data_IF_331341255555
#
_entry.id   IF_331341255555
#
_cell.length_a   1.000
_cell.length_b   1.000
_cell.length_c   1.000
_cell.angle_alpha   90.00
_cell.angle_beta   90.00
_cell.angle_gamma   90.00
#
_symmetry.space_group_name_H-M   'P 1'
#
loop_
_entity.id
_entity.type
_entity.pdbx_description
1 polymer ?
#
# COMPACT_ATOMS: atom_id res chain seq x y z
N UNK A 1 -8.12 -54.06 -15.66
CA UNK A 1 -8.87 -52.79 -16.12
C UNK A 1 -8.51 -51.84 -15.07
N UNK A 2 -7.45 -50.79 -15.06
CA UNK A 2 -7.10 -49.92 -14.13
C UNK A 2 -6.11 -49.12 -14.51
N UNK A 3 -5.67 -48.54 -15.88
CA UNK A 3 -4.62 -47.54 -16.37
C UNK A 3 -4.89 -46.59 -16.99
N UNK A 4 -6.22 -46.67 -17.27
CA UNK A 4 -6.88 -45.41 -18.06
C UNK A 4 -7.28 -44.09 -17.75
N UNK A 5 -7.31 -44.12 -15.90
CA UNK A 5 -8.20 -42.97 -15.40
C UNK A 5 -6.72 -41.88 -15.09
N UNK A 6 -5.72 -42.56 -14.80
CA UNK A 6 -4.17 -41.79 -14.44
C UNK A 6 -3.77 -40.66 -15.85
N UNK A 7 -3.67 -40.95 -17.15
CA UNK A 7 -3.27 -40.60 -18.28
C UNK A 7 -4.34 -39.40 -19.03
N UNK A 8 -5.52 -39.53 -18.61
CA UNK A 8 -6.69 -38.05 -18.80
C UNK A 8 -6.10 -37.39 -17.69
N UNK A 9 -5.71 -37.30 -16.37
CA UNK A 9 -5.42 -36.30 -15.42
C UNK A 9 -4.26 -35.43 -15.64
N UNK A 10 -3.07 -36.12 -16.52
CA UNK A 10 -1.75 -35.32 -16.71
C UNK A 10 -2.06 -34.77 -18.31
N UNK A 11 -2.90 -35.50 -19.12
CA UNK A 11 -3.27 -34.91 -20.72
C UNK A 11 -4.35 -33.46 -20.22
N UNK A 12 -4.93 -33.45 -19.02
CA UNK A 12 -5.99 -32.32 -18.75
C UNK A 12 -4.68 -30.80 -18.05
N UNK A 13 -3.62 -31.96 -17.10
CA UNK A 13 -2.77 -30.84 -16.72
C UNK A 13 -1.97 -30.31 -18.13
N UNK A 14 -1.78 -30.98 -18.76
CA UNK A 14 -0.61 -30.46 -20.23
C UNK A 14 -1.45 -29.56 -21.36
N UNK A 15 -2.51 -29.24 -21.22
CA UNK A 15 -3.84 -28.59 -21.98
C UNK A 15 -4.31 -27.36 -21.28
N UNK A 16 -3.98 -27.54 -19.60
CA UNK A 16 -4.22 -26.46 -19.33
C UNK A 16 -3.64 -25.43 -18.96
N UNK A 17 -1.92 -26.29 -18.37
CA UNK A 17 -1.15 -25.55 -18.41
C UNK A 17 0.68 -25.29 -19.29
N UNK A 18 -0.06 -25.51 -20.56
CA UNK A 18 0.37 -25.44 -22.01
C UNK A 18 1.94 -26.00 -21.73
N UNK A 19 2.31 -27.45 -20.70
CA UNK A 19 3.62 -28.06 -20.67
C UNK A 19 3.61 -28.72 -21.43
N UNK A 20 4.77 -28.90 -23.08
CA UNK A 20 4.88 -29.72 -23.78
C UNK A 20 6.30 -29.94 -23.28
N UNK A 21 6.32 -30.68 -23.88
CA UNK A 21 7.97 -32.08 -23.63
C UNK A 21 8.82 -31.93 -24.79
N UNK A 22 9.76 -31.50 -24.61
CA UNK A 22 10.65 -31.41 -26.21
C UNK A 22 11.69 -32.00 -25.64
N UNK A 23 12.53 -33.04 -26.47
CA UNK A 23 13.98 -33.57 -26.04
C UNK A 23 14.54 -33.43 -24.63
N UNK A 24 13.50 -33.60 -23.48
CA UNK A 24 14.00 -34.02 -22.43
C UNK A 24 13.77 -32.92 -21.68
N UNK A 25 13.51 -31.95 -21.93
CA UNK A 25 13.12 -30.35 -21.08
C UNK A 25 11.71 -30.27 -21.13
N UNK A 26 10.89 -29.81 -19.90
CA UNK A 26 10.03 -29.74 -19.80
C UNK A 26 9.54 -27.72 -20.08
N UNK A 27 8.80 -27.17 -21.24
CA UNK A 27 9.38 -26.29 -21.99
C UNK A 27 7.43 -25.92 -21.55
N UNK A 28 7.28 -24.55 -20.66
CA UNK A 28 5.75 -24.12 -20.49
C UNK A 28 5.64 -23.12 -21.63
N UNK A 29 4.68 -23.95 -22.43
CA UNK A 29 4.13 -23.66 -23.63
C UNK A 29 2.61 -22.89 -23.59
N UNK A 30 2.16 -21.87 -23.81
CA UNK A 30 1.01 -21.08 -23.56
C UNK A 30 0.61 -19.85 -24.84
N UNK A 31 -0.64 -19.73 -24.67
CA UNK A 31 -0.33 -18.47 -25.57
C UNK A 31 0.09 -17.14 -25.42
N UNK A 32 1.05 -16.69 -25.71
CA UNK A 32 1.39 -15.32 -26.29
C UNK A 32 2.34 -14.80 -24.94
N UNK A 33 3.40 -14.48 -25.47
CA UNK A 33 4.77 -13.28 -24.72
C UNK A 33 4.98 -13.65 -23.71
N UNK A 34 3.85 -13.68 -22.12
CA UNK A 34 4.32 -13.86 -21.37
C UNK A 34 5.35 -15.30 -20.97
N UNK A 35 4.76 -16.75 -21.94
CA UNK A 35 5.52 -17.77 -21.58
C UNK A 35 6.63 -17.86 -22.24
N UNK A 36 7.24 -17.11 -23.20
CA UNK A 36 8.76 -17.27 -23.67
C UNK A 36 9.47 -16.27 -22.48
N UNK A 37 8.99 -15.22 -22.07
CA UNK A 37 9.74 -14.26 -21.34
C UNK A 37 9.81 -15.23 -20.19
N UNK A 38 9.33 -15.62 -19.50
CA UNK A 38 9.17 -16.62 -18.21
C UNK A 38 10.49 -17.73 -18.75
N UNK A 39 10.16 -18.50 -19.41
CA UNK A 39 10.63 -19.68 -19.87
C UNK A 39 12.64 -19.44 -20.10
N UNK A 40 12.36 -18.27 -21.21
CA UNK A 40 14.42 -17.69 -20.67
C UNK A 40 14.80 -17.43 -19.89
N UNK A 41 13.42 -17.28 -18.74
CA UNK A 41 13.85 -16.24 -17.45
C UNK A 41 14.49 -17.50 -16.71
N UNK A 42 13.78 -18.21 -16.53
CA UNK A 42 13.83 -19.61 -15.90
C UNK A 42 15.52 -20.52 -16.28
N UNK A 43 15.56 -20.40 -17.16
CA UNK A 43 16.41 -21.45 -17.91
C UNK A 43 18.49 -19.98 -17.70
N UNK A 44 17.66 -18.74 -18.17
CA UNK A 44 18.90 -17.94 -17.24
C UNK A 44 19.08 -17.76 -16.09
N UNK A 45 17.99 -18.22 -14.75
CA UNK A 45 18.58 -18.45 -13.33
C UNK A 45 19.10 -19.45 -12.87
N UNK A 46 18.47 -20.58 -13.60
CA UNK A 46 19.22 -22.20 -13.03
C UNK A 46 20.93 -22.18 -13.67
N UNK A 47 21.40 -20.71 -14.78
CA UNK A 47 22.68 -20.79 -15.11
C UNK A 47 23.37 -19.64 -14.89
N UNK A 48 22.78 -18.55 -14.13
CA UNK A 48 23.54 -17.51 -14.00
C UNK A 48 23.35 -17.03 -12.41
N UNK A 49 22.98 -17.69 -11.50
CA UNK A 49 23.24 -17.72 -10.22
C UNK A 49 22.44 -16.46 -9.57
N UNK A 50 22.72 -15.66 -8.22
CA UNK A 50 21.98 -14.33 -8.04
C UNK A 50 20.99 -13.41 -8.49
N UNK A 51 22.51 -13.01 -9.74
CA UNK A 51 21.80 -11.74 -10.39
C UNK A 51 20.71 -11.82 -11.02
N UNK A 52 21.00 -13.37 -12.20
CA UNK A 52 19.77 -13.52 -12.80
C UNK A 52 18.57 -13.65 -11.99
N UNK A 53 18.30 -14.28 -10.80
CA UNK A 53 17.24 -14.14 -9.66
C UNK A 53 16.73 -12.52 -9.60
N UNK A 54 17.34 -11.63 -9.41
CA UNK A 54 17.30 -10.35 -8.74
C UNK A 54 16.54 -9.37 -10.54
N UNK A 55 17.24 -9.89 -11.58
CA UNK A 55 16.79 -9.57 -12.70
C UNK A 55 15.24 -10.26 -13.06
N UNK A 56 14.94 -11.35 -12.67
CA UNK A 56 13.85 -11.91 -12.55
C UNK A 56 12.39 -11.24 -11.95
N UNK A 57 13.04 -10.94 -10.60
CA UNK A 57 12.06 -10.58 -9.62
C UNK A 57 11.82 -8.46 -10.24
N UNK A 58 12.92 -8.10 -11.05
CA UNK A 58 12.46 -6.40 -11.41
C UNK A 58 11.60 -7.00 -12.35
N UNK A 59 11.86 -7.57 -13.84
CA UNK A 59 11.23 -8.08 -15.18
C UNK A 59 9.34 -8.21 -14.81
N UNK A 60 9.49 -9.08 -13.90
CA UNK A 60 8.40 -9.62 -13.10
C UNK A 60 7.39 -8.16 -12.10
N UNK A 61 8.12 -7.57 -11.83
CA UNK A 61 7.59 -6.35 -11.22
C UNK A 61 7.03 -5.02 -12.20
N UNK A 62 7.14 -5.53 -13.54
CA UNK A 62 7.41 -3.92 -14.21
C UNK A 62 6.01 -3.67 -14.31
N UNK A 63 5.24 -4.16 -14.39
CA UNK A 63 3.49 -3.55 -14.08
C UNK A 63 2.51 -4.84 -13.37
N UNK A 64 1.66 -4.03 -12.95
CA UNK A 64 0.82 -4.81 -12.18
C UNK A 64 0.10 -6.23 -12.73
N UNK A 65 -0.60 -6.24 -14.20
CA UNK A 65 -1.36 -7.27 -14.62
C UNK A 65 0.20 -8.81 -14.87
N UNK A 66 1.06 -8.19 -15.01
CA UNK A 66 2.14 -9.22 -15.06
C UNK A 66 2.54 -9.21 -13.65
N UNK A 67 3.03 -8.54 -12.64
CA UNK A 67 2.82 -9.26 -11.38
C UNK A 67 1.55 -10.25 -11.17
N UNK A 68 0.98 -10.01 -11.02
CA UNK A 68 -0.51 -10.38 -10.36
C UNK A 68 -0.91 -11.95 -11.84
N UNK A 69 -0.93 -11.88 -12.68
CA UNK A 69 -0.48 -13.25 -13.85
C UNK A 69 0.65 -13.81 -13.45
N UNK A 70 1.60 -13.77 -13.09
CA UNK A 70 2.67 -14.51 -12.78
C UNK A 70 2.45 -14.96 -10.90
N UNK A 71 1.96 -14.18 -9.99
CA UNK A 71 1.05 -14.74 -8.70
C UNK A 71 0.46 -15.65 -8.93
N UNK A 72 -0.53 -15.39 -9.95
CA UNK A 72 -1.82 -16.88 -10.10
C UNK A 72 -1.56 -18.25 -10.50
N UNK A 73 -0.57 -17.50 -11.59
CA UNK A 73 0.08 -19.08 -12.40
C UNK A 73 0.72 -19.71 -10.99
N UNK A 74 1.90 -19.10 -10.56
CA UNK A 74 2.59 -19.77 -9.73
C UNK A 74 1.92 -20.80 -8.35
N UNK A 75 0.73 -20.02 -7.69
CA UNK A 75 -0.25 -20.74 -7.15
C UNK A 75 -1.12 -22.00 -7.69
N UNK A 76 -1.19 -21.73 -8.90
CA UNK A 76 -1.74 -22.81 -9.51
C UNK A 76 -0.26 -24.32 -10.12
N UNK A 77 0.88 -23.85 -10.40
CA UNK A 77 1.90 -24.87 -10.07
C UNK A 77 1.79 -25.13 -8.76
N UNK A 78 2.10 -24.62 -8.05
CA UNK A 78 1.97 -25.01 -6.26
C UNK A 78 0.74 -26.24 -6.17
N UNK A 79 -0.22 -25.48 -6.14
CA UNK A 79 -1.98 -26.21 -5.99
C UNK A 79 -1.10 -27.67 -6.90
N UNK A 80 -1.15 -27.67 -8.32
CA UNK A 80 -1.05 -29.07 -9.02
C UNK A 80 0.45 -29.98 -8.60
N UNK A 81 1.61 -29.60 -8.43
CA UNK A 81 2.49 -30.35 -7.81
C UNK A 81 2.18 -31.16 -6.83
N UNK A 82 1.35 -30.46 -5.73
CA UNK A 82 0.67 -30.93 -4.20
C UNK A 82 0.26 -32.11 -4.69
N UNK A 83 -1.11 -31.95 -5.66
CA UNK A 83 -2.05 -32.70 -6.43
C UNK A 83 -1.19 -34.13 -6.80
N UNK A 84 -0.40 -33.66 -7.68
CA UNK A 84 0.79 -35.16 -8.34
C UNK A 84 1.68 -36.00 -7.50
N UNK A 85 1.36 -35.48 -6.26
CA UNK A 85 1.95 -36.32 -5.78
C UNK A 85 1.90 -37.07 -4.97
N UNK A 86 2.62 -38.53 -5.05
CA UNK A 86 3.51 -39.08 -5.01
C UNK A 86 4.07 -39.63 -6.16
N UNK A 87 3.59 -39.38 -7.62
CA UNK A 87 4.28 -39.04 -9.10
C UNK A 87 5.55 -39.52 -8.83
N UNK A 88 6.19 -40.47 -9.66
CA UNK A 88 7.90 -40.84 -9.82
C UNK A 88 8.45 -39.52 -10.68
N UNK A 89 7.84 -39.16 -11.57
CA UNK A 89 8.17 -37.35 -12.25
C UNK A 89 8.74 -36.77 -11.70
N UNK A 90 8.15 -36.65 -10.07
CA UNK A 90 7.99 -35.26 -9.28
C UNK A 90 9.42 -34.77 -8.82
N UNK A 91 10.02 -35.65 -8.81
CA UNK A 91 11.75 -35.40 -8.69
C UNK A 91 12.06 -34.11 -9.82
N UNK A 92 12.30 -34.93 -10.93
CA UNK A 92 12.33 -34.03 -11.88
C UNK A 92 12.28 -32.44 -11.82
N UNK A 93 10.87 -32.23 -11.41
CA UNK A 93 10.25 -30.80 -11.44
C UNK A 93 10.74 -30.22 -10.17
N UNK A 94 11.19 -30.44 -9.23
CA UNK A 94 11.26 -30.20 -7.71
C UNK A 94 12.14 -28.72 -8.07
N UNK A 95 13.09 -28.81 -8.52
CA UNK A 95 13.72 -28.01 -8.87
C UNK A 95 13.18 -26.27 -9.27
N UNK A 96 12.20 -26.66 -10.47
CA UNK A 96 11.40 -25.39 -11.39
C UNK A 96 10.56 -24.96 -10.66
N UNK A 97 9.50 -25.73 -9.72
CA UNK A 97 8.54 -25.66 -8.90
C UNK A 97 9.14 -24.87 -7.38
N UNK A 98 10.16 -25.49 -7.04
CA UNK A 98 10.78 -24.29 -5.58
C UNK A 98 11.53 -22.86 -6.28
N UNK A 99 11.87 -22.79 -7.69
CA UNK A 99 11.94 -21.67 -8.35
C UNK A 99 11.36 -20.91 -8.62
N UNK A 100 9.95 -21.15 -8.71
CA UNK A 100 8.53 -20.03 -9.30
C UNK A 100 8.27 -19.87 -7.97
N UNK A 101 8.02 -20.44 -7.06
CA UNK A 101 7.96 -20.66 -5.27
C UNK A 101 8.62 -19.79 -4.79
N UNK A 102 10.19 -19.79 -4.91
CA UNK A 102 10.71 -18.41 -4.39
C UNK A 102 10.95 -17.25 -4.99
N UNK A 103 10.67 -17.40 -6.98
CA UNK A 103 10.17 -15.69 -7.04
C UNK A 103 8.98 -15.16 -6.79
N UNK A 104 7.61 -16.17 -6.55
CA UNK A 104 6.39 -15.38 -5.90
C UNK A 104 6.85 -15.24 -4.90
N UNK A 105 7.49 -15.35 -3.47
CA UNK A 105 8.13 -15.25 -2.48
C UNK A 105 8.58 -14.05 -2.34
N UNK A 106 9.83 -13.96 -3.19
CA UNK A 106 10.48 -12.82 -3.38
C UNK A 106 9.61 -11.43 -4.15
N UNK A 107 8.51 -11.33 -4.72
CA UNK A 107 7.53 -10.18 -5.42
C UNK A 107 6.92 -10.36 -4.09
N UNK A 108 6.45 -10.91 -3.14
CA UNK A 108 5.38 -10.70 -1.92
C UNK A 108 6.28 -9.45 -1.17
N UNK A 109 7.29 -10.18 -1.00
CA UNK A 109 8.04 -9.81 -0.04
C UNK A 109 8.58 -7.81 -0.07
N UNK A 110 8.32 -7.36 -1.51
CA UNK A 110 8.42 -6.36 -1.70
C UNK A 110 7.07 -5.34 -1.93
N UNK A 111 6.21 -6.08 -0.99
CA UNK A 111 4.74 -5.47 -0.36
C UNK A 111 5.25 -4.93 0.89
N UNK A 112 5.85 -5.51 2.15
CA UNK A 112 6.26 -5.70 3.09
C UNK A 112 7.07 -4.37 2.84
N UNK A 113 7.17 -3.34 3.81
CA UNK A 113 7.70 -2.33 4.03
C UNK A 113 9.27 -2.72 4.75
N UNK A 114 10.37 -2.95 3.78
CA UNK A 114 11.60 -3.20 3.82
C UNK A 114 12.14 -2.10 4.73
N UNK A 115 12.99 -2.42 5.64
CA UNK A 115 13.75 -1.39 6.04
C UNK A 115 14.94 -0.66 5.62
N UNK A 116 13.97 0.47 4.76
CA UNK A 116 14.94 1.22 3.93
C UNK A 116 16.33 1.62 4.90
N UNK A 117 16.58 1.91 6.38
CA UNK A 117 17.36 2.66 6.94
C UNK A 117 18.38 1.90 7.01
N UNK A 118 18.01 0.31 6.87
CA UNK A 118 19.14 -0.92 6.62
C UNK A 118 20.12 -0.40 5.22
N UNK A 119 19.02 -0.19 4.05
CA UNK A 119 19.77 0.05 2.71
C UNK A 119 20.68 1.45 2.61
N UNK A 120 19.96 2.24 3.54
CA UNK A 120 20.67 3.53 3.26
C UNK A 120 22.01 3.64 4.46
N UNK A 121 22.02 2.27 5.24
CA UNK A 121 23.73 2.24 5.85
C UNK A 121 24.66 1.40 5.31
N UNK A 122 23.91 0.76 4.05
CA UNK A 122 24.49 0.33 3.15
C UNK A 122 24.95 0.79 2.12
N UNK A 123 24.63 1.81 1.52
CA UNK A 123 24.98 2.96 1.03
C UNK A 123 26.04 3.71 1.08
N UNK A 124 26.34 4.07 2.30
CA UNK A 124 26.45 5.03 3.33
C UNK A 124 28.54 4.22 3.19
N UNK A 125 28.36 2.71 3.54
CA UNK A 125 29.22 2.25 3.58
C UNK A 125 30.11 1.39 2.55
N UNK A 126 29.30 1.51 1.35
CA UNK A 126 29.42 1.55 -0.33
C UNK A 126 30.50 2.45 -0.93
N UNK A 127 29.96 3.39 0.31
CA UNK A 127 30.57 4.95 -0.51
C UNK A 127 31.95 5.09 -0.24
N UNK A 128 32.41 4.80 1.03
CA UNK A 128 33.53 4.38 1.84
C UNK A 128 34.43 3.60 1.33
N UNK A 129 34.11 2.90 0.76
CA UNK A 129 35.18 1.77 -0.27
C UNK A 129 35.69 0.56 0.84
N UNK A 130 34.75 0.21 1.32
CA UNK A 130 34.95 -1.08 2.49
C UNK A 130 33.97 -2.10 3.05
N UNK A 131 34.49 -2.89 2.05
CA UNK A 131 33.56 -4.32 1.36
C UNK A 131 33.52 -4.84 2.90
N UNK A 132 32.16 -5.16 3.07
CA UNK A 132 31.74 -5.84 4.09
C UNK A 132 30.57 -6.84 4.04
N UNK A 133 30.77 -8.02 4.53
CA UNK A 133 29.41 -9.09 4.65
C UNK A 133 28.59 -9.38 4.93
N UNK A 134 28.00 -9.46 3.57
CA UNK A 134 26.67 -9.34 3.93
C UNK A 134 26.03 -9.98 5.35
N UNK A 135 25.55 -9.97 6.03
CA UNK A 135 25.08 -10.90 7.52
C UNK A 135 23.44 -11.07 6.95
N UNK A 136 23.58 -12.15 7.00
CA UNK A 136 22.04 -13.05 6.96
C UNK A 136 21.36 -12.35 8.25
N UNK A 137 20.09 -11.66 7.98
CA UNK A 137 18.83 -11.32 9.11
C UNK A 137 18.27 -12.53 10.03
N UNK A 138 19.04 -12.53 11.70
CA UNK A 138 18.36 -12.56 12.34
C UNK A 138 17.07 -13.12 12.61
N UNK A 139 16.55 -14.71 13.02
CA UNK A 139 14.94 -15.01 12.84
C UNK A 139 14.69 -13.83 14.23
N UNK A 140 13.90 -12.84 14.16
CA UNK A 140 13.10 -12.28 15.73
C UNK A 140 13.68 -10.62 15.51
N UNK A 141 13.95 -9.69 14.43
CA UNK A 141 13.80 -8.61 14.46
C UNK A 141 12.34 -7.81 14.23
N UNK A 142 12.63 -7.32 15.14
CA UNK A 142 10.92 -6.62 14.89
C UNK A 142 10.79 -5.71 13.83
N UNK A 143 10.15 -5.74 12.71
CA UNK A 143 9.83 -4.95 11.76
C UNK A 143 9.63 -3.27 12.34
N UNK A 144 10.77 -2.90 12.41
CA UNK A 144 10.32 -1.86 12.55
C UNK A 144 10.05 -0.57 11.10
N UNK A 145 8.70 -0.27 11.77
CA UNK A 145 8.10 0.30 10.63
C UNK A 145 8.97 1.82 10.08
N UNK A 146 9.09 1.68 8.57
CA UNK A 146 9.55 2.70 8.48
C UNK A 146 8.68 4.14 8.19
N UNK A 147 9.21 5.23 8.61
CA UNK A 147 8.61 6.55 8.85
C UNK A 147 9.19 7.16 7.62
N UNK A 148 8.19 7.28 6.36
CA UNK A 148 8.30 8.35 5.02
C UNK A 148 9.27 9.56 5.35
N UNK A 149 8.84 10.31 6.53
CA UNK A 149 9.71 11.45 7.01
C UNK A 149 11.19 11.20 7.70
N UNK A 150 11.37 10.01 7.69
CA UNK A 150 12.99 9.67 8.00
C UNK A 150 13.88 9.06 6.60
N UNK A 151 13.43 9.62 5.87
CA UNK A 151 13.95 8.93 4.14
C UNK A 151 14.31 10.32 3.50
N UNK A 152 15.54 10.05 3.00
CA UNK A 152 16.56 11.33 2.15
C UNK A 152 16.14 10.94 1.16
N UNK A 153 15.43 11.62 0.27
CA UNK A 153 14.65 11.27 -1.18
C UNK A 153 16.02 11.43 -2.01
N UNK A 154 16.90 13.07 -1.98
CA UNK A 154 18.22 13.18 -2.48
C UNK A 154 18.70 11.74 -2.82
N UNK A 155 19.21 11.28 -1.55
CA UNK A 155 19.77 10.02 -1.68
C UNK A 155 18.96 8.36 -2.51
N UNK A 156 17.67 8.39 -2.13
CA UNK A 156 17.05 7.70 -3.06
C UNK A 156 17.13 7.56 -4.74
N UNK A 157 16.73 9.22 -5.24
CA UNK A 157 16.66 9.59 -6.25
C UNK A 157 18.28 8.86 -7.11
N UNK A 158 19.69 8.80 -6.59
CA UNK A 158 20.52 8.86 -6.74
C UNK A 158 20.77 7.82 -7.09
N UNK A 159 20.58 6.59 -5.90
CA UNK A 159 20.06 4.80 -5.95
C UNK A 159 19.38 4.53 -6.81
N UNK A 160 17.91 5.07 -7.04
CA UNK A 160 17.67 4.84 -8.23
C UNK A 160 18.05 5.01 -9.76
N UNK A 161 18.41 6.08 -9.55
CA UNK A 161 19.29 6.21 -11.25
C UNK A 161 20.60 5.13 -11.38
N UNK A 162 20.92 4.71 -10.31
CA UNK A 162 22.21 3.67 -10.71
C UNK A 162 21.70 2.43 -10.69
N UNK A 163 20.18 2.37 -10.31
CA UNK A 163 19.92 0.55 -10.04
C UNK A 163 20.10 -0.08 -11.19
N UNK A 164 20.25 -1.13 -11.06
CA UNK A 164 19.09 -1.89 -12.22
C UNK A 164 18.20 -2.72 -11.94
N UNK A 165 17.21 -2.57 -10.92
CA UNK A 165 16.62 -3.24 -10.62
C UNK A 165 15.53 -2.20 -10.16
N UNK A 166 15.47 -1.19 -11.22
CA UNK A 166 14.40 0.18 -10.73
C UNK A 166 12.94 -0.42 -10.70
N UNK A 167 12.46 -1.43 -11.01
CA UNK A 167 10.75 -1.76 -11.06
C UNK A 167 10.65 -1.93 -9.61
N UNK A 168 11.76 -2.86 -8.73
CA UNK A 168 12.07 -3.20 -7.51
C UNK A 168 11.84 -1.95 -6.67
N UNK A 169 13.20 -1.24 -6.87
CA UNK A 169 13.13 0.08 -5.80
C UNK A 169 11.76 1.14 -6.09
N UNK A 170 11.16 1.19 -7.03
CA UNK A 170 9.52 1.83 -7.37
C UNK A 170 8.46 1.00 -6.54
N UNK A 171 8.27 -0.39 -6.91
CA UNK A 171 7.32 -1.12 -5.65
C UNK A 171 7.67 -1.13 -4.14
N UNK A 172 9.32 -0.81 -3.81
CA UNK A 172 9.22 -0.54 -2.57
C UNK A 172 8.63 0.85 -2.08
N UNK A 173 8.90 2.01 -3.16
CA UNK A 173 8.56 3.10 -2.57
C UNK A 173 6.91 3.29 -2.28
N UNK A 174 6.32 2.68 -3.52
CA UNK A 174 4.71 2.16 -4.05
C UNK A 174 4.29 2.11 -2.16
N UNK A 175 5.20 0.84 -1.90
CA UNK A 175 4.43 0.20 -0.48
C UNK A 175 4.54 1.17 0.39
N UNK A 176 5.63 1.93 0.89
CA UNK A 176 5.67 2.85 1.74
C UNK A 176 4.58 4.06 1.50
N UNK A 177 4.62 4.52 0.40
CA UNK A 177 3.41 5.87 0.01
C UNK A 177 2.00 5.11 -0.14
N UNK A 178 1.79 3.87 -0.01
CA UNK A 178 0.64 3.25 0.30
C UNK A 178 0.04 3.11 1.98
N UNK A 179 1.02 3.04 2.56
CA UNK A 179 0.97 2.63 4.02
C UNK A 179 0.45 3.75 4.65
N UNK A 180 1.19 4.77 3.70
CA UNK A 180 1.21 6.09 4.43
C UNK A 180 -0.29 6.80 4.22
N UNK A 181 -0.19 6.63 2.81
CA UNK A 181 -2.08 7.26 2.86
C UNK A 181 -2.66 6.59 3.43
N UNK A 182 -2.86 5.02 3.42
CA UNK A 182 -3.72 4.20 4.32
C UNK A 182 -3.79 4.74 5.70
N UNK A 183 -3.13 4.92 6.36
CA UNK A 183 -2.40 5.93 7.84
C UNK A 183 -2.62 7.16 7.75
N UNK A 184 -2.92 7.68 6.98
CA UNK A 184 -3.46 9.16 6.47
C UNK A 184 -4.91 9.06 6.93
N UNK A 185 -5.73 8.98 5.58
CA UNK A 185 -6.88 8.28 5.50
C UNK A 185 -7.46 8.13 6.47
N UNK A 186 -6.87 7.37 7.46
CA UNK A 186 -7.94 6.25 8.38
C UNK A 186 -8.18 7.91 9.35
N UNK A 187 -7.36 8.61 9.63
CA UNK A 187 -7.34 9.44 10.60
C UNK A 187 -8.27 10.39 9.92
N UNK A 188 -8.09 11.55 9.12
CA UNK A 188 -8.75 12.24 8.17
C UNK A 188 -9.47 11.55 6.71
N UNK A 189 -10.70 11.81 6.64
CA UNK A 189 -11.26 11.29 5.43
C UNK A 189 -11.05 11.89 4.08
N UNK A 190 -10.72 13.66 4.55
CA UNK A 190 -10.65 14.68 2.97
C UNK A 190 -10.08 14.83 2.56
N UNK A 191 -8.46 13.45 2.88
CA UNK A 191 -7.56 13.02 2.72
C UNK A 191 -7.42 12.13 1.06
N UNK A 192 -8.64 11.57 0.50
CA UNK A 192 -8.86 11.03 -0.19
C UNK A 192 -8.27 11.10 -1.77
N UNK A 193 -8.16 12.76 -1.88
CA UNK A 193 -8.18 13.59 -2.99
C UNK A 193 -6.28 12.87 -3.25
N UNK A 194 -5.55 12.42 -2.17
CA UNK A 194 -4.28 11.86 -2.57
C UNK A 194 -3.90 10.68 -2.97
N UNK A 195 -5.15 9.54 -2.81
CA UNK A 195 -5.44 8.18 -3.05
C UNK A 195 -5.94 8.17 -4.43
N UNK A 196 -6.53 9.26 -4.76
CA UNK A 196 -7.30 9.28 -6.01
C UNK A 196 -6.07 9.43 -6.85
N UNK A 197 -4.87 10.80 -6.63
CA UNK A 197 -3.91 11.32 -7.11
C UNK A 197 -2.99 9.66 -7.84
N UNK A 198 -2.70 8.84 -6.63
CA UNK A 198 -1.80 7.82 -6.75
C UNK A 198 -2.29 6.84 -7.03
N UNK A 199 -3.60 6.29 -7.15
CA UNK A 199 -4.26 5.42 -8.23
C UNK A 199 -4.20 5.84 -9.50
N UNK A 200 -4.27 7.20 -9.71
CA UNK A 200 -4.19 7.48 -11.09
C UNK A 200 -2.71 7.58 -11.82
N UNK A 201 -1.95 7.58 -11.00
CA UNK A 201 -0.29 7.63 -11.55
C UNK A 201 0.06 5.98 -11.70
N UNK A 202 -0.40 5.01 -10.57
CA UNK A 202 -0.38 3.88 -10.70
C UNK A 202 -0.99 3.05 -12.42
N UNK A 203 -2.46 3.79 -12.50
CA UNK A 203 -3.02 2.96 -13.42
C UNK A 203 -2.39 3.88 -15.00
N UNK A 204 -1.51 4.86 -15.06
CA UNK A 204 -1.28 5.39 -16.56
C UNK A 204 -0.08 4.81 -16.49
N UNK A 205 0.79 4.42 -15.70
CA UNK A 205 1.75 3.42 -15.64
C UNK A 205 1.38 1.76 -16.06
N UNK A 206 0.45 1.56 -15.60
CA UNK A 206 0.50 0.06 -15.98
C UNK A 206 -0.22 0.67 -17.64
N UNK A 207 -0.76 1.40 -17.97
CA UNK A 207 -1.03 1.79 -19.12
C UNK A 207 -0.33 1.81 -20.03
N UNK A 208 0.67 2.24 -20.38
CA UNK A 208 2.51 2.31 -20.42
C UNK A 208 2.28 3.83 -21.41
N UNK A 209 1.32 4.63 -20.53
CA UNK A 209 1.04 6.11 -20.57
C UNK A 209 2.60 6.79 -20.23
N UNK A 210 2.73 6.26 -19.04
CA UNK A 210 3.99 6.71 -18.12
C UNK A 210 5.54 5.69 -18.29
N UNK A 211 6.14 6.33 -18.19
CA UNK A 211 7.81 6.12 -18.25
C UNK A 211 7.82 5.47 -16.24
N UNK A 212 9.19 4.41 -15.88
CA UNK A 212 8.91 4.01 -14.28
C UNK A 212 9.75 5.33 -13.90
N UNK A 213 10.80 5.97 -14.55
CA UNK A 213 11.21 7.32 -14.50
C UNK A 213 10.34 8.68 -13.65
N UNK A 214 9.23 8.70 -14.88
CA UNK A 214 8.48 9.46 -14.47
C UNK A 214 7.75 8.87 -12.76
N UNK A 215 6.94 7.74 -13.00
CA UNK A 215 6.55 6.95 -11.78
C UNK A 215 7.22 7.39 -10.57
N UNK A 216 8.49 6.72 -10.58
CA UNK A 216 9.08 6.92 -8.94
C UNK A 216 9.26 8.61 -8.55
N UNK A 217 9.57 9.11 -9.97
CA UNK A 217 9.39 11.11 -9.47
C UNK A 217 8.17 11.68 -9.14
N UNK A 218 7.03 10.74 -9.65
CA UNK A 218 6.02 11.18 -9.22
C UNK A 218 5.73 11.03 -7.51
N UNK A 219 6.03 9.63 -7.47
CA UNK A 219 6.01 9.33 -5.86
C UNK A 219 6.85 9.78 -4.80
N UNK A 220 7.82 10.02 -5.29
CA UNK A 220 9.04 11.04 -4.61
C UNK A 220 8.29 12.33 -4.25
N UNK A 221 7.86 12.67 -5.04
CA UNK A 221 7.01 14.61 -4.98
C UNK A 221 5.60 13.72 -3.72
N UNK A 222 4.93 13.29 -4.28
CA UNK A 222 3.74 12.43 -3.21
C UNK A 222 4.28 12.39 -1.99
N UNK A 223 5.27 11.64 -1.82
CA UNK A 223 5.63 11.24 -0.56
C UNK A 223 6.22 12.55 0.32
N UNK A 224 6.74 13.21 -0.12
CA UNK A 224 6.94 14.89 0.46
C UNK A 224 6.02 15.71 0.92
N UNK A 225 4.75 15.79 -0.37
CA UNK A 225 4.02 16.51 0.08
C UNK A 225 2.71 15.47 1.24
N UNK A 226 2.98 14.28 1.54
CA UNK A 226 1.83 13.26 2.62
C UNK A 226 3.19 13.45 3.99
N UNK A 227 4.20 13.72 3.97
CA UNK A 227 5.35 14.37 4.64
C UNK A 227 4.75 15.85 5.58
N UNK A 228 4.78 16.91 4.42
CA UNK A 228 4.01 17.99 5.05
C UNK A 228 2.46 17.73 5.27
N UNK A 229 1.98 17.05 4.55
CA UNK A 229 0.26 16.87 5.67
C UNK A 229 -0.29 16.09 6.55
N UNK A 230 1.06 15.33 6.90
CA UNK A 230 1.58 14.61 8.15
C UNK A 230 1.68 15.88 9.37
N UNK A 231 2.62 16.67 9.30
CA UNK A 231 2.64 17.52 9.88
C UNK A 231 2.31 19.03 9.73
N UNK A 232 0.94 19.07 9.11
CA UNK A 232 -0.18 20.28 9.18
C UNK A 232 -0.79 20.40 10.11
N UNK A 233 -0.99 19.16 10.56
CA UNK A 233 -2.14 19.61 12.25
C UNK A 233 -0.69 20.83 13.32
N UNK A 234 0.19 20.67 13.27
CA UNK A 234 1.23 21.37 14.19
C UNK A 234 0.84 23.07 13.95
N UNK A 235 1.36 23.07 12.21
CA UNK A 235 1.26 24.14 11.56
C UNK A 235 0.54 25.31 12.24
N UNK A 236 -1.22 24.13 11.70
CA UNK A 236 -2.41 25.00 12.15
C UNK A 236 -2.73 25.28 13.53
N UNK A 237 -1.62 25.03 14.71
CA UNK A 237 -1.82 24.74 15.59
C UNK A 237 -3.38 23.65 16.64
N UNK A 238 -3.47 23.00 15.52
CA UNK A 238 -4.44 22.06 15.97
C UNK A 238 -3.90 20.39 16.52
N UNK A 239 -4.74 19.78 16.85
CA UNK A 239 -4.62 18.12 17.07
C UNK A 239 -4.85 17.26 15.53
N UNK A 240 -4.50 16.12 15.23
CA UNK A 240 -4.67 15.82 14.14
C UNK A 240 -6.31 15.53 14.13
N UNK A 241 -6.83 15.04 14.86
CA UNK A 241 -8.27 14.97 15.62
C UNK A 241 -9.51 16.22 15.29
N UNK A 242 -8.70 17.78 15.71
CA UNK A 242 -9.19 18.84 15.48
C UNK A 242 -9.22 18.86 14.37
N UNK A 243 -7.80 18.66 13.15
CA UNK A 243 -7.40 18.69 12.21
C UNK A 243 -8.61 18.15 11.19
N UNK A 244 -8.79 17.22 11.54
CA UNK A 244 -9.98 16.27 10.52
C UNK A 244 -11.54 16.85 11.05
N UNK A 245 -11.76 16.92 12.11
CA UNK A 245 -13.14 18.10 12.29
C UNK A 245 -12.76 19.46 11.31
N UNK A 246 -11.88 20.14 11.47
CA UNK A 246 -11.43 21.61 10.78
C UNK A 246 -11.54 21.36 9.07
N UNK A 247 -11.14 20.42 8.72
CA UNK A 247 -10.90 19.84 7.26
C UNK A 247 -12.45 19.38 6.93
N UNK A 248 -13.28 18.65 7.81
CA UNK A 248 -14.64 18.31 7.41
C UNK A 248 -15.43 19.69 7.07
N UNK A 249 -15.27 20.36 7.84
CA UNK A 249 -16.16 22.00 8.04
C UNK A 249 -15.48 23.01 6.41
N UNK A 250 -14.04 23.03 6.50
CA UNK A 250 -13.52 23.97 5.34
C UNK A 250 -13.60 23.43 3.70
N UNK A 251 -13.64 22.14 4.03
CA UNK A 251 -13.47 21.88 2.59
C UNK A 251 -14.44 20.50 1.84
N UNK A 252 -14.75 20.57 0.95
CA UNK A 252 -15.39 21.78 0.19
C UNK A 252 -16.14 22.93 0.90
N UNK A 253 -15.48 23.99 1.09
CA UNK A 253 -16.82 24.88 2.11
C UNK A 253 -16.26 26.49 1.42
N UNK A 254 -16.69 27.54 2.14
CA UNK A 254 -17.08 28.80 2.02
C UNK A 254 -15.67 29.13 1.59
N UNK A 255 -15.38 30.12 1.40
CA UNK A 255 -13.97 31.45 1.16
C UNK A 255 -14.35 31.99 2.52
N UNK A 256 -13.15 31.65 3.32
CA UNK A 256 -13.78 31.90 4.85
C UNK A 256 -12.37 33.11 4.87
N UNK A 257 -12.63 34.27 5.80
CA UNK A 257 -11.60 34.97 5.87
C UNK A 257 -10.45 34.98 6.96
N UNK A 258 -9.38 35.40 7.34
CA UNK A 258 -8.38 34.74 8.32
C UNK A 258 -9.26 34.91 9.76
N UNK A 259 -10.36 35.47 10.23
CA UNK A 259 -10.59 35.89 10.97
C UNK A 259 -11.82 34.54 11.48
N UNK A 260 -12.84 34.49 9.95
CA UNK A 260 -13.42 33.07 10.09
C UNK A 260 -13.10 32.08 10.00
N UNK A 261 -11.81 31.59 9.93
CA UNK A 261 -10.72 30.62 10.14
C UNK A 261 -10.08 30.33 11.23
N UNK A 262 -10.00 31.52 12.25
CA UNK A 262 -9.76 31.32 13.49
C UNK A 262 -10.89 30.60 14.22
N UNK A 263 -12.35 31.52 13.88
CA UNK A 263 -13.21 31.36 14.63
C UNK A 263 -14.00 29.93 14.29
N UNK A 264 -13.70 29.20 13.23
CA UNK A 264 -13.69 27.74 13.11
C UNK A 264 -13.10 26.98 13.69
N UNK A 265 -11.66 27.36 13.80
CA UNK A 265 -10.93 25.91 14.32
C UNK A 265 -11.03 26.11 15.87
N UNK A 266 -12.06 27.52 16.74
CA UNK A 266 -12.03 27.24 17.46
C UNK A 266 -13.56 26.68 18.26
N UNK A 267 -14.09 26.82 17.20
CA UNK A 267 -15.63 25.51 17.20
C UNK A 267 -15.24 24.30 17.09
N UNK A 268 -14.15 23.88 16.53
CA UNK A 268 -13.77 22.51 16.61
C UNK A 268 -13.27 21.96 17.89
N UNK A 269 -12.17 22.93 18.20
CA UNK A 269 -11.82 22.52 19.53
C UNK A 269 -12.62 22.29 20.85
N UNK A 270 -13.63 23.27 20.76
CA UNK A 270 -14.52 23.68 22.17
C UNK A 270 -16.14 22.42 21.54
N UNK A 271 -16.18 22.05 20.32
CA UNK A 271 -16.67 21.04 20.00
C UNK A 271 -16.72 19.80 20.54
N UNK A 272 -15.46 19.32 20.31
CA UNK A 272 -14.66 18.30 20.22
C UNK A 272 -14.64 17.78 22.22
N UNK A 273 -14.24 19.36 22.42
CA UNK A 273 -14.17 18.78 24.15
C UNK A 273 -15.35 18.44 24.86
N UNK A 274 -16.10 18.94 24.35
CA UNK A 274 -17.69 18.90 25.08
C UNK A 274 -18.27 17.47 24.13
N UNK A 275 -18.33 17.34 23.21
CA UNK A 275 -18.20 15.90 22.92
C UNK A 275 -17.83 14.87 24.01
N UNK A 276 -16.36 14.59 23.97
CA UNK A 276 -15.55 14.26 24.89
C UNK A 276 -16.24 14.19 26.03
N UNK A 277 -16.21 15.19 26.62
CA UNK A 277 -16.95 14.68 28.07
C UNK A 277 -17.89 15.07 28.46
N UNK A 278 -18.64 15.15 27.44
CA UNK A 278 -20.18 15.13 27.96
C UNK A 278 -21.30 14.14 27.05
N UNK A 279 -20.87 14.03 25.76
CA UNK A 279 -22.00 12.89 24.71
C UNK A 279 -21.48 12.37 24.41
N UNK A 280 -19.94 11.57 24.28
CA UNK A 280 -19.59 10.13 24.01
C UNK A 280 -19.17 9.24 25.29
N UNK A 281 -20.75 9.47 25.89
CA UNK A 281 -20.74 8.33 26.75
C UNK A 281 -20.71 7.07 26.75
N UNK A 282 -20.53 5.97 27.74
CA UNK A 282 -20.29 4.68 27.39
C UNK A 282 -21.42 4.04 26.93
N UNK A 283 -21.36 3.21 25.78
CA UNK A 283 -22.43 2.48 24.58
C UNK A 283 -23.07 3.72 24.00
N UNK A 284 -22.62 4.91 23.65
CA UNK A 284 -23.29 5.99 23.13
C UNK A 284 -24.06 5.41 22.11
N UNK A 285 -23.17 4.71 20.49
CA UNK A 285 -22.98 4.64 19.83
C UNK A 285 -24.67 3.55 19.47
N UNK A 286 -24.90 2.66 20.39
CA UNK A 286 -26.02 1.73 20.27
C UNK A 286 -27.09 2.10 20.63
N UNK A 287 -27.19 3.14 21.89
CA UNK A 287 -28.37 4.20 22.41
C UNK A 287 -28.85 5.05 21.40
N UNK A 288 -29.87 4.92 20.95
CA UNK A 288 -30.90 6.17 20.37
C UNK A 288 -30.72 7.80 20.75
N UNK A 289 -30.61 7.68 22.19
CA UNK A 289 -31.33 8.67 22.77
C UNK A 289 -29.61 9.08 22.85
N UNK A 290 -28.85 8.79 22.86
CA UNK A 290 -27.35 9.11 23.22
C UNK A 290 -26.98 9.76 21.57
N UNK A 291 -27.15 8.97 20.59
CA UNK A 291 -26.92 9.07 19.43
C UNK A 291 -27.45 10.58 18.97
N UNK A 292 -28.41 10.49 19.12
CA UNK A 292 -29.28 11.76 19.00
C UNK A 292 -28.99 13.21 19.71
N UNK A 293 -28.61 12.62 20.71
CA UNK A 293 -27.93 13.67 21.80
C UNK A 293 -26.33 14.53 21.39
N UNK A 294 -25.52 13.26 20.90
CA UNK A 294 -24.51 13.75 20.03
C UNK A 294 -25.28 14.53 18.87
N UNK A 295 -25.95 13.79 18.17
CA UNK A 295 -26.46 15.08 16.44
C UNK A 295 -26.76 16.38 16.64
N UNK A 296 -27.34 16.53 17.70
CA UNK A 296 -28.16 17.55 18.45
C UNK A 296 -27.16 18.71 19.36
N UNK A 297 -26.22 18.00 19.71
CA UNK A 297 -24.93 18.94 20.03
C UNK A 297 -24.11 19.44 19.12
N UNK A 298 -23.37 18.81 18.08
CA UNK A 298 -22.91 18.97 16.80
C UNK A 298 -24.03 20.63 16.00
N UNK A 299 -25.30 20.08 15.85
CA UNK A 299 -25.85 20.78 15.38
C UNK A 299 -26.44 21.91 15.82
N UNK A 300 -26.13 22.04 17.20
CA UNK A 300 -26.37 23.31 17.64
C UNK A 300 -25.24 24.27 18.07
N UNK A 301 -23.76 23.65 18.79
CA UNK A 301 -22.67 24.22 18.54
C UNK A 301 -22.22 25.02 17.06
N UNK A 302 -22.45 23.98 15.84
CA UNK A 302 -21.86 24.53 14.93
C UNK A 302 -22.98 26.03 14.12
N UNK A 303 -24.53 25.95 14.68
CA UNK A 303 -25.41 27.01 14.41
C UNK A 303 -24.53 28.10 14.97
N UNK A 304 -24.08 28.04 16.57
CA UNK A 304 -24.04 29.11 17.23
C UNK A 304 -22.23 29.60 16.91
N UNK A 305 -21.77 29.01 16.57
CA UNK A 305 -20.55 29.27 16.14
C UNK A 305 -19.79 29.02 14.71
N UNK A 306 -20.18 28.95 13.74
CA UNK A 306 -20.09 29.15 12.57
C UNK A 306 -20.45 30.46 11.93
N UNK A 307 -19.37 30.79 10.87
CA UNK A 307 -19.72 32.24 10.42
C UNK A 307 -20.80 32.02 9.70
N UNK A 308 -21.24 33.49 9.05
CA UNK A 308 -22.67 33.49 8.10
C UNK A 308 -22.02 33.09 7.01
N UNK A 309 -20.87 33.16 6.37
CA UNK A 309 -20.64 32.56 5.20
C UNK A 309 -20.93 31.26 4.97
N UNK A 310 -21.11 30.01 5.52
CA UNK A 310 -22.07 29.28 5.71
C UNK A 310 -23.25 28.48 5.50
N UNK A 311 -23.95 28.53 3.85
CA UNK A 311 -25.07 28.42 3.61
C UNK A 311 -25.99 27.82 4.48
N UNK A 312 -27.32 27.55 4.61
CA UNK A 312 -28.38 26.53 4.98
C UNK A 312 -27.94 24.58 4.45
N UNK A 313 -27.94 24.79 3.24
CA UNK A 313 -27.33 23.89 2.36
C UNK A 313 -25.74 23.11 2.73
N UNK A 314 -24.92 24.01 3.42
CA UNK A 314 -23.79 23.75 3.69
C UNK A 314 -24.01 23.48 4.82
N UNK A 315 -24.28 24.49 5.46
CA UNK A 315 -24.48 24.05 7.23
C UNK A 315 -24.74 21.95 7.65
N UNK A 316 -26.41 22.06 6.42
CA UNK A 316 -26.90 20.63 6.86
C UNK A 316 -25.72 19.60 6.60
N UNK A 317 -24.93 20.03 5.69
CA UNK A 317 -24.36 18.36 5.16
C UNK A 317 -23.02 18.55 5.22
N UNK A 318 -22.43 19.66 6.33
CA UNK A 318 -21.14 19.36 7.30
C UNK A 318 -21.88 19.41 8.86
N UNK A 319 -22.74 19.36 9.26
CA UNK A 319 -23.45 18.68 10.16
C UNK A 319 -23.90 17.19 10.19
N UNK A 320 -24.28 16.63 8.80
CA UNK A 320 -24.21 15.02 8.82
C UNK A 320 -22.75 14.42 8.59
N UNK A 321 -21.92 15.09 7.59
CA UNK A 321 -20.54 14.70 7.63
C UNK A 321 -19.93 14.35 8.82
N UNK A 322 -19.93 15.67 9.25
CA UNK A 322 -19.11 15.66 11.10
C UNK A 322 -19.79 14.76 11.90
N UNK A 323 -21.21 14.08 12.05
CA UNK A 323 -21.63 13.34 12.54
C UNK A 323 -21.13 11.67 12.31
N UNK A 324 -20.88 11.41 10.91
CA UNK A 324 -20.61 10.10 10.21
C UNK A 324 -19.21 10.27 10.70
N UNK A 325 -18.20 11.46 11.10
CA UNK A 325 -17.29 10.99 11.36
C UNK A 325 -16.80 10.95 12.38
N UNK A 326 -17.65 11.52 13.73
CA UNK A 326 -17.51 11.12 14.94
C UNK A 326 -18.33 9.73 15.42
N UNK A 327 -19.37 9.40 14.31
CA UNK A 327 -19.71 7.75 14.31
C UNK A 327 -18.50 7.06 14.10
N UNK A 328 -17.63 7.06 13.35
CA UNK A 328 -16.79 6.57 12.57
C UNK A 328 -15.56 5.83 13.48
N UNK A 329 -15.21 7.45 14.26
CA UNK A 329 -13.88 7.46 14.42
C UNK A 329 -13.60 7.61 16.50
N UNK A 330 -14.86 7.66 17.41
CA UNK A 330 -15.05 7.36 18.20
C UNK A 330 -15.89 6.43 18.73
N UNK A 331 -15.58 5.03 18.90
CA UNK A 331 -16.04 3.68 18.62
C UNK A 331 -16.91 3.38 20.19
N UNK A 332 -16.04 3.79 21.57
CA UNK A 332 -16.68 3.95 23.01
C UNK A 332 -16.22 5.29 23.65
N UNK A 333 -16.60 5.85 24.73
CA UNK A 333 -16.38 6.22 25.70
C UNK A 333 -14.58 6.23 26.29
N UNK A 334 -13.76 7.14 25.69
CA UNK A 334 -12.65 7.62 26.02
C UNK A 334 -11.78 6.73 24.61
N UNK A 335 -12.37 6.25 23.82
CA UNK A 335 -11.77 5.40 22.82
C UNK A 335 -11.77 6.22 21.11
N UNK A 336 -10.46 6.62 20.76
CA UNK A 336 -10.37 6.99 19.38
C UNK A 336 -9.57 6.54 18.59
N UNK A 337 -9.62 6.49 17.25
CA UNK A 337 -8.98 5.94 16.16
C UNK A 337 -7.63 7.21 16.42
N UNK A 338 -7.57 8.00 17.25
CA UNK A 338 -5.87 8.98 17.40
C UNK A 338 -5.29 8.78 18.41
N UNK A 339 -5.92 7.61 19.53
CA UNK A 339 -5.02 7.14 20.21
C UNK A 339 -4.18 6.43 20.16
N UNK A 340 -4.64 5.47 18.74
CA UNK A 340 -3.89 4.31 18.42
C UNK A 340 -2.44 4.57 17.41
N UNK A 341 -1.92 5.89 17.52
CA UNK A 341 -0.73 6.49 16.55
C UNK A 341 0.52 6.51 17.77
#
# INVERSE_FOLDING_TARGET
GSHDGRLTGLQRVDQGLGLQRSEGRLAVTGPDFTNRATGALLDQIIGAGHQAFFTAVDQLLRTDPVKDEYLARANDVKRLYKAVMPDPIIPDLAPTCQLIDELAKAIRATKEPTDISKVMRDIETTLDGSVSVVSEPEPGAKLTTIDLSEIDFDVLEKKFNRSKTKNTETQKLRALVEQKLNKLIRLNATRYDYLDRFMKMIEEYNNGAKSIEDLFAELVNLSQELNEEEQRHMRENLSEEELAVFDILTRPGPNLSDEDEKTVKKVCKDMLAILKTEKLVLDWKNDRTNRAAVKIAIETMLDEGLPESYTIDLFERKCGRLYEHILLKYPQQGESVYMAG
#
